data_IF_448874438064
#
_entry.id   IF_448874438064
#
_cell.length_a   1.000
_cell.length_b   1.000
_cell.length_c   1.000
_cell.angle_alpha   90.00
_cell.angle_beta   90.00
_cell.angle_gamma   90.00
#
_symmetry.space_group_name_H-M   'P 1'
#
loop_
_entity.id
_entity.type
_entity.pdbx_description
1 polymer ?
#
# COMPACT_ATOMS: atom_id res chain seq x y z
N UNK A 1 -0.96 14.06 26.66
CA UNK A 1 -0.64 12.92 26.72
C UNK A 1 -2.47 12.10 26.35
N UNK A 2 -2.58 12.26 25.38
CA UNK A 2 -3.84 11.95 24.65
C UNK A 2 -3.56 9.81 24.19
N UNK A 3 -4.03 9.22 25.55
CA UNK A 3 -4.45 7.99 25.08
C UNK A 3 -4.80 7.88 22.96
N UNK A 4 -4.29 7.02 22.95
CA UNK A 4 -4.25 7.36 21.69
C UNK A 4 -5.41 5.69 21.33
N UNK A 5 -6.36 5.88 20.75
CA UNK A 5 -7.08 4.52 20.37
C UNK A 5 -6.79 3.34 20.17
N UNK A 6 -6.35 2.45 21.44
CA UNK A 6 -5.71 1.23 20.45
C UNK A 6 -6.61 -0.20 20.72
N UNK A 7 -6.62 -0.37 19.05
CA UNK A 7 -7.38 -1.49 18.57
C UNK A 7 -7.36 -2.87 19.01
N UNK A 8 -7.93 -3.56 19.87
CA UNK A 8 -8.02 -5.38 20.03
C UNK A 8 -6.87 -5.84 19.48
N UNK A 9 -7.02 -5.67 18.39
CA UNK A 9 -6.49 -6.74 17.20
C UNK A 9 -5.21 -6.86 17.30
N UNK A 10 -4.52 -8.13 17.80
CA UNK A 10 -3.09 -8.81 18.21
C UNK A 10 -2.27 -9.37 16.77
N UNK A 11 -1.64 -9.61 16.22
CA UNK A 11 -0.82 -10.18 15.84
C UNK A 11 0.61 -11.07 16.34
N UNK A 12 0.83 -12.23 15.82
CA UNK A 12 1.88 -13.07 16.42
C UNK A 12 3.11 -12.58 15.05
N UNK A 13 4.22 -11.73 14.89
CA UNK A 13 5.21 -11.29 14.33
C UNK A 13 6.37 -11.69 14.98
N UNK A 14 7.69 -12.44 14.19
CA UNK A 14 9.28 -12.41 14.13
C UNK A 14 9.79 -11.34 14.90
N UNK A 15 11.04 -11.98 15.60
CA UNK A 15 11.28 -10.96 16.59
C UNK A 15 12.88 -11.16 15.71
N UNK A 16 13.90 -9.97 15.98
CA UNK A 16 14.80 -10.18 15.55
C UNK A 16 15.86 -11.65 16.21
N UNK A 17 15.38 -11.88 17.34
CA UNK A 17 16.48 -12.25 17.92
C UNK A 17 15.61 -13.96 17.87
N UNK A 18 14.59 -14.20 16.55
CA UNK A 18 14.40 -15.53 16.10
C UNK A 18 13.02 -16.04 17.27
N UNK A 19 12.56 -15.53 18.07
CA UNK A 19 11.18 -15.56 18.45
C UNK A 19 9.96 -15.33 17.91
N UNK A 20 9.40 -15.57 18.23
CA UNK A 20 7.67 -14.70 18.56
C UNK A 20 7.54 -13.94 19.27
N UNK A 21 6.99 -12.43 19.20
CA UNK A 21 6.26 -11.91 20.05
C UNK A 21 4.82 -11.35 19.55
N UNK A 22 3.88 -10.81 20.45
CA UNK A 22 2.22 -10.43 20.20
C UNK A 22 2.70 -9.27 19.74
N UNK A 23 2.08 -8.65 18.80
CA UNK A 23 2.05 -7.61 18.41
C UNK A 23 0.52 -6.41 18.11
N UNK A 24 0.64 -5.44 18.94
CA UNK A 24 -0.84 -4.87 19.21
C UNK A 24 -0.97 -3.86 17.80
N UNK A 25 -2.00 -3.28 17.21
CA UNK A 25 -2.13 -3.19 16.12
C UNK A 25 -2.73 -1.68 16.83
N UNK A 26 -1.87 -0.68 16.13
CA UNK A 26 -2.25 1.20 16.36
C UNK A 26 -3.26 1.53 15.74
N UNK A 27 -4.10 2.48 15.83
CA UNK A 27 -4.81 3.10 15.72
C UNK A 27 -4.98 3.28 13.96
N UNK A 28 -5.40 3.01 13.38
CA UNK A 28 -5.42 3.10 11.68
C UNK A 28 -5.28 4.94 11.27
N UNK A 29 -4.43 5.04 10.18
CA UNK A 29 -4.13 6.14 9.96
C UNK A 29 -5.37 7.31 9.68
N UNK A 30 -5.26 8.32 10.21
CA UNK A 30 -6.76 9.43 10.06
C UNK A 30 -6.79 10.17 8.35
N UNK A 31 -5.89 9.52 7.35
CA UNK A 31 -5.75 9.31 6.37
C UNK A 31 -6.95 9.66 5.39
N UNK A 32 -7.37 10.37 4.78
CA UNK A 32 -8.55 10.76 3.97
C UNK A 32 -8.60 9.48 2.87
N UNK A 33 -9.32 8.85 2.58
CA UNK A 33 -9.64 7.72 1.56
C UNK A 33 -10.32 8.32 -0.13
N UNK A 34 -10.59 9.29 0.14
CA UNK A 34 -10.42 10.16 -1.14
C UNK A 34 -9.86 11.74 -0.63
N UNK A 35 -9.55 12.53 -1.72
CA UNK A 35 -9.18 14.17 -1.55
C UNK A 35 -10.56 15.03 -1.79
N UNK A 36 -10.12 16.05 -0.84
CA UNK A 36 -11.04 17.13 -0.57
C UNK A 36 -10.51 18.15 -0.70
N UNK A 37 -10.79 18.85 -2.24
CA UNK A 37 -10.02 20.27 -3.10
C UNK A 37 -8.99 19.97 -3.25
N UNK A 38 -8.02 21.06 -3.95
CA UNK A 38 -7.05 21.28 -4.56
C UNK A 38 -5.53 21.47 -3.67
N UNK A 39 -4.21 20.30 -4.12
CA UNK A 39 -3.10 20.42 -3.35
C UNK A 39 -2.79 21.87 -3.43
N UNK A 40 -1.66 22.65 -2.40
CA UNK A 40 -0.49 23.32 -2.32
C UNK A 40 0.37 23.63 -3.56
N UNK A 41 0.65 22.29 -3.57
CA UNK A 41 2.10 21.18 -4.39
C UNK A 41 1.15 20.04 -5.59
N UNK A 42 2.28 19.85 -6.53
CA UNK A 42 2.02 19.23 -7.49
C UNK A 42 2.61 17.92 -6.76
N UNK A 43 2.00 16.84 -6.26
CA UNK A 43 2.31 15.49 -6.17
C UNK A 43 2.13 14.18 -6.72
N UNK A 44 3.05 13.68 -7.28
CA UNK A 44 3.37 12.38 -7.85
C UNK A 44 3.60 11.55 -7.39
N UNK A 45 3.09 10.66 -7.42
CA UNK A 45 3.07 9.23 -7.07
C UNK A 45 3.72 7.94 -7.80
N UNK A 46 5.20 7.43 -7.31
CA UNK A 46 6.04 6.64 -8.63
C UNK A 46 5.22 5.56 -7.84
N UNK A 47 4.52 4.67 -9.04
CA UNK A 47 3.41 3.81 -8.70
C UNK A 47 4.08 2.06 -9.10
N UNK A 48 3.78 1.27 -8.52
CA UNK A 48 3.87 -0.03 -8.56
C UNK A 48 3.38 -0.70 -9.55
N UNK A 49 3.62 -2.18 -10.14
CA UNK A 49 2.76 -3.16 -11.22
C UNK A 49 2.63 -4.05 -9.42
N UNK A 50 1.40 -4.61 -10.13
CA UNK A 50 1.33 -5.88 -9.30
C UNK A 50 1.46 -7.23 -10.17
N UNK A 51 2.26 -7.91 -10.00
CA UNK A 51 2.40 -9.22 -10.52
C UNK A 51 0.99 -10.16 -11.04
N UNK A 52 1.27 -10.85 -12.12
CA UNK A 52 0.26 -11.82 -11.79
C UNK A 52 0.75 -13.26 -11.42
N UNK A 53 0.38 -13.59 -10.50
CA UNK A 53 0.87 -14.47 -9.94
C UNK A 53 0.42 -15.85 -9.81
N UNK A 54 -0.79 -16.15 -11.28
CA UNK A 54 -1.08 -17.36 -11.84
C UNK A 54 -0.49 -17.56 -12.99
N UNK A 55 -0.07 -16.36 -13.65
CA UNK A 55 0.72 -16.93 -15.25
C UNK A 55 1.73 -17.90 -15.00
N UNK A 56 1.75 -18.48 -16.14
CA UNK A 56 3.25 -19.50 -16.20
C UNK A 56 4.36 -18.95 -16.89
N UNK A 57 5.19 -18.55 -16.05
CA UNK A 57 6.52 -17.83 -16.65
C UNK A 57 7.73 -18.00 -15.61
N UNK A 58 8.87 -17.70 -16.52
CA UNK A 58 9.61 -17.75 -15.06
C UNK A 58 10.17 -16.07 -14.98
N UNK A 59 10.02 -16.01 -13.64
CA UNK A 59 9.50 -14.62 -13.09
C UNK A 59 11.12 -13.99 -12.73
N UNK A 60 11.61 -14.67 -13.09
CA UNK A 60 13.56 -14.07 -12.99
C UNK A 60 13.61 -13.44 -14.30
N UNK A 61 12.95 -13.68 -15.67
CA UNK A 61 13.31 -13.67 -16.86
C UNK A 61 12.35 -13.04 -17.70
N UNK A 62 11.19 -13.69 -17.65
CA UNK A 62 10.08 -12.29 -18.26
C UNK A 62 9.11 -11.66 -17.00
N UNK A 63 8.28 -11.12 -17.30
CA UNK A 63 6.95 -10.24 -16.85
C UNK A 63 5.65 -10.38 -17.18
N UNK A 64 4.58 -11.47 -16.02
CA UNK A 64 3.14 -11.28 -16.42
C UNK A 64 2.87 -10.20 -15.50
N UNK A 65 2.15 -8.96 -16.05
CA UNK A 65 1.26 -8.17 -15.21
C UNK A 65 -0.13 -8.09 -14.85
N UNK A 66 -0.41 -8.52 -13.66
CA UNK A 66 -1.89 -8.31 -13.28
C UNK A 66 -1.97 -6.54 -13.87
N UNK A 67 -3.09 -6.62 -14.89
CA UNK A 67 -3.48 -4.94 -15.37
C UNK A 67 -4.73 -4.49 -14.98
N UNK A 68 -5.35 -5.47 -14.38
CA UNK A 68 -6.74 -4.92 -13.51
C UNK A 68 -6.22 -4.64 -12.42
N UNK A 69 -5.45 -4.90 -11.09
CA UNK A 69 -5.02 -5.01 -10.22
C UNK A 69 -4.49 -3.45 -10.12
N UNK A 70 -3.18 -3.60 -11.14
CA UNK A 70 -2.49 -2.28 -11.35
C UNK A 70 -2.90 -1.51 -12.19
N UNK A 71 -4.03 -1.49 -12.79
CA UNK A 71 -4.98 -0.27 -12.63
C UNK A 71 -6.08 0.31 -11.92
N UNK A 72 -6.16 -0.36 -10.88
CA UNK A 72 -7.07 -0.41 -9.82
C UNK A 72 -6.35 0.13 -8.38
N UNK A 73 -4.70 0.05 -8.67
CA UNK A 73 -4.38 1.31 -8.02
C UNK A 73 -3.61 2.49 -8.31
N UNK A 74 -3.85 2.95 -9.42
CA UNK A 74 -3.73 3.68 -9.91
C UNK A 74 -5.55 4.80 -9.69
N UNK A 75 -6.22 4.09 -10.06
CA UNK A 75 -7.34 4.71 -9.74
C UNK A 75 -7.38 5.24 -8.12
N UNK A 76 -7.38 4.25 -7.60
CA UNK A 76 -6.76 4.56 -5.84
C UNK A 76 -6.05 5.58 -5.64
N UNK A 77 -5.03 6.12 -6.47
CA UNK A 77 -3.91 7.37 -6.02
C UNK A 77 -4.80 8.51 -6.93
N UNK A 78 -5.51 8.51 -7.75
CA UNK A 78 -6.41 9.45 -8.50
C UNK A 78 -7.05 9.95 -7.56
N UNK A 79 -7.70 8.86 -6.99
CA UNK A 79 -9.07 9.03 -5.60
C UNK A 79 -8.60 10.10 -4.59
N UNK A 80 -7.12 9.63 -4.23
CA UNK A 80 -5.79 10.28 -3.27
C UNK A 80 -5.69 11.84 -3.78
N UNK A 81 -5.71 11.76 -5.03
CA UNK A 81 -5.43 13.42 -5.45
C UNK A 81 -4.47 13.19 -6.35
N UNK A 82 -3.31 12.14 -6.11
CA UNK A 82 -2.03 12.34 -6.68
C UNK A 82 -1.87 12.40 -8.45
N UNK A 83 -0.93 12.88 -8.71
CA UNK A 83 -0.88 11.88 -9.99
C UNK A 83 -0.03 10.87 -10.27
N UNK A 84 0.08 10.60 -11.16
CA UNK A 84 1.11 9.30 -11.24
C UNK A 84 2.42 9.37 -12.52
N UNK A 85 3.39 8.95 -12.03
CA UNK A 85 4.48 8.99 -12.68
C UNK A 85 4.79 7.32 -13.08
N UNK A 86 4.62 7.12 -14.33
CA UNK A 86 3.88 5.56 -14.88
C UNK A 86 5.61 5.35 -15.07
N UNK A 87 6.22 3.71 -15.20
CA UNK A 87 6.85 3.37 -15.37
C UNK A 87 8.37 3.54 -15.27
N UNK A 88 8.38 3.91 -13.64
CA UNK A 88 9.68 4.82 -12.77
C UNK A 88 10.33 3.62 -12.32
#
# INVERSE_FOLDING_TARGET
>A
MLDSPTTKTTLRLPTLSGGVQEYRLGAASPYPSMVKGPFNRVAFAAAHVVANPLALYDPWVDTAIDWDATMAFRRHLWSLGFSIAEAM
#
